data_IF_892101771151
#
_entry.id   IF_892101771151
#
_cell.length_a   1.000
_cell.length_b   1.000
_cell.length_c   1.000
_cell.angle_alpha   90.00
_cell.angle_beta   90.00
_cell.angle_gamma   90.00
#
_symmetry.space_group_name_H-M   'P 1'
#
loop_
_entity.id
_entity.type
_entity.pdbx_description
1 polymer ?
#
# COMPACT_ATOMS: atom_id res chain seq x y z
N UNK A 1 27.68 37.75 -31.93
CA UNK A 1 26.70 36.95 -31.75
C UNK A 1 27.13 34.94 -31.87
N UNK A 2 28.12 34.67 -32.47
CA UNK A 2 28.45 33.47 -32.41
C UNK A 2 28.86 32.84 -31.40
N UNK A 3 29.37 33.62 -30.46
CA UNK A 3 29.74 33.33 -28.99
C UNK A 3 28.62 33.04 -28.08
N UNK A 4 27.29 33.81 -27.63
CA UNK A 4 26.38 33.76 -27.48
C UNK A 4 25.60 32.70 -27.69
N UNK A 5 25.41 32.32 -28.81
CA UNK A 5 24.59 30.60 -29.20
C UNK A 5 25.33 29.82 -28.96
N UNK A 6 26.97 29.98 -28.97
CA UNK A 6 27.58 28.61 -28.14
C UNK A 6 27.74 27.80 -26.60
N UNK A 7 27.75 29.61 -26.39
CA UNK A 7 26.89 29.23 -24.72
C UNK A 7 25.43 29.04 -24.62
N UNK A 8 24.59 29.18 -25.67
CA UNK A 8 23.41 29.24 -25.36
C UNK A 8 23.13 27.32 -25.45
N UNK A 9 23.69 27.19 -25.89
CA UNK A 9 23.67 25.39 -26.47
C UNK A 9 24.38 24.46 -25.08
N UNK A 10 26.03 25.06 -25.01
CA UNK A 10 26.12 24.72 -23.43
C UNK A 10 25.13 24.26 -22.42
N UNK A 11 24.52 25.64 -22.07
CA UNK A 11 23.77 25.17 -21.15
C UNK A 11 22.43 24.52 -20.95
N UNK A 12 21.89 24.61 -22.57
CA UNK A 12 20.67 23.40 -23.09
C UNK A 12 21.22 22.13 -22.73
N UNK A 13 22.53 22.16 -23.26
CA UNK A 13 23.20 20.68 -23.20
C UNK A 13 23.08 20.00 -21.69
N UNK A 14 23.89 21.24 -20.93
CA UNK A 14 23.91 20.93 -19.76
C UNK A 14 22.60 20.80 -18.55
N UNK A 15 21.51 21.02 -19.11
CA UNK A 15 19.96 21.31 -18.39
C UNK A 15 19.91 19.52 -18.93
N UNK A 16 19.64 19.28 -20.28
CA UNK A 16 19.37 18.08 -20.58
C UNK A 16 20.69 16.52 -20.04
N UNK A 17 21.30 16.73 -19.70
CA UNK A 17 22.36 16.03 -19.40
C UNK A 17 21.82 15.73 -17.66
N UNK A 18 21.62 17.04 -17.34
CA UNK A 18 21.73 16.79 -15.40
C UNK A 18 20.01 16.05 -15.86
N UNK A 19 18.85 17.02 -16.57
CA UNK A 19 17.57 15.80 -16.38
C UNK A 19 17.91 14.37 -16.94
N UNK A 20 19.02 13.74 -17.97
CA UNK A 20 19.25 12.61 -18.08
C UNK A 20 19.62 11.60 -16.89
N UNK A 21 20.52 12.13 -15.96
CA UNK A 21 21.16 11.82 -14.50
C UNK A 21 19.78 11.40 -13.36
N UNK A 22 18.50 11.83 -13.85
CA UNK A 22 17.77 11.85 -12.33
C UNK A 22 16.80 10.46 -13.34
N UNK A 23 16.74 10.65 -14.82
CA UNK A 23 15.82 9.59 -15.60
C UNK A 23 15.74 8.40 -15.32
N UNK A 24 17.35 7.51 -14.61
CA UNK A 24 17.92 6.20 -15.19
C UNK A 24 18.55 5.63 -13.80
N UNK A 25 17.95 6.05 -12.44
CA UNK A 25 17.80 4.54 -11.49
C UNK A 25 16.65 5.21 -10.59
N UNK A 26 15.73 3.50 -10.82
CA UNK A 26 14.72 3.67 -9.87
C UNK A 26 15.48 3.09 -8.50
N UNK A 27 16.24 3.89 -7.72
CA UNK A 27 16.56 3.61 -6.32
C UNK A 27 15.41 3.15 -5.60
N UNK A 28 15.63 1.02 -5.33
CA UNK A 28 14.51 0.62 -4.41
C UNK A 28 14.48 1.83 -3.13
N UNK A 29 12.96 1.68 -3.72
CA UNK A 29 12.49 2.37 -2.41
C UNK A 29 12.03 1.46 -1.32
N UNK A 30 12.37 1.29 -0.01
CA UNK A 30 11.88 0.28 0.69
C UNK A 30 11.29 0.78 1.83
N UNK A 31 10.26 0.09 1.92
CA UNK A 31 8.90 0.31 3.01
C UNK A 31 9.08 -0.55 4.13
N UNK A 32 9.36 -0.37 5.28
CA UNK A 32 8.98 -1.47 6.29
C UNK A 32 7.75 -1.21 7.06
N UNK A 33 6.58 -2.10 7.21
CA UNK A 33 5.80 -2.10 7.95
C UNK A 33 6.29 -2.98 8.87
N UNK A 34 5.54 -2.75 10.20
CA UNK A 34 6.15 -3.53 11.66
C UNK A 34 5.15 -4.81 11.52
N UNK A 35 6.24 -5.91 11.35
CA UNK A 35 5.35 -7.27 11.04
C UNK A 35 6.21 -8.06 10.32
N UNK A 36 6.69 -9.42 10.68
CA UNK A 36 7.56 -9.90 10.53
C UNK A 36 7.42 -10.71 8.60
N UNK A 37 6.76 -10.53 8.29
CA UNK A 37 6.53 -11.37 7.02
C UNK A 37 5.06 -10.23 6.56
N UNK A 38 4.93 -9.78 4.88
CA UNK A 38 4.07 -8.90 4.19
C UNK A 38 3.22 -10.28 3.43
N UNK A 39 1.70 -10.69 3.85
CA UNK A 39 1.13 -11.81 3.17
C UNK A 39 0.53 -11.45 1.95
N UNK A 40 -0.13 -9.76 1.95
CA UNK A 40 -1.09 -9.45 0.73
C UNK A 40 -0.75 -8.09 0.98
N UNK A 41 -1.15 -8.07 -0.31
CA UNK A 41 -1.04 -6.70 -1.12
C UNK A 41 -2.33 -6.08 -2.12
N UNK A 42 -2.76 -4.59 -1.76
CA UNK A 42 -3.57 -4.19 -2.75
C UNK A 42 -3.74 -2.99 -2.83
N UNK A 43 -4.01 -2.74 -4.30
CA UNK A 43 -3.18 -1.27 -4.57
C UNK A 43 -4.71 -0.43 -4.37
N UNK A 44 -4.78 0.55 -4.38
CA UNK A 44 -5.58 2.09 -4.11
C UNK A 44 -5.78 3.27 -4.75
N UNK A 45 -5.61 3.55 -6.32
CA UNK A 45 -5.09 4.85 -6.96
C UNK A 45 -3.39 4.85 -6.16
N UNK A 46 -2.89 5.95 -5.47
CA UNK A 46 -1.36 5.91 -5.21
C UNK A 46 -1.35 5.09 -3.80
N UNK A 47 -1.97 4.44 -2.84
CA UNK A 47 -2.01 3.89 -1.88
C UNK A 47 -2.11 2.07 -1.97
N UNK A 48 -0.92 1.80 -1.36
CA UNK A 48 -0.79 0.25 -1.01
C UNK A 48 -1.26 -0.22 -0.05
N UNK A 49 -2.17 -1.30 0.58
CA UNK A 49 -2.43 -1.92 1.60
C UNK A 49 -2.12 -2.86 1.35
N UNK A 50 -1.00 -2.80 2.95
CA UNK A 50 -0.08 -4.24 3.20
C UNK A 50 -0.95 -5.12 4.38
N UNK A 51 -0.54 -6.02 4.20
CA UNK A 51 -1.17 -7.05 4.75
C UNK A 51 0.13 -7.98 5.85
N UNK A 52 0.28 -8.09 6.79
CA UNK A 52 1.31 -8.62 7.68
C UNK A 52 0.91 -9.55 8.36
N UNK A 53 1.70 -10.42 8.71
CA UNK A 53 1.99 -11.35 10.11
C UNK A 53 1.83 -10.38 11.09
N UNK A 54 1.46 -10.32 11.98
CA UNK A 54 1.21 -10.04 13.52
C UNK A 54 1.41 -8.79 13.76
N UNK A 55 1.18 -7.75 12.78
CA UNK A 55 1.74 -6.19 12.26
C UNK A 55 0.04 -5.86 11.98
N UNK A 56 -0.88 -6.22 11.73
CA UNK A 56 -1.93 -5.81 10.89
C UNK A 56 -1.98 -5.60 9.58
N UNK A 57 -2.81 -4.10 8.83
CA UNK A 57 -2.82 -3.92 7.95
C UNK A 57 -2.39 -2.46 7.85
N UNK A 58 -1.52 -2.20 7.08
CA UNK A 58 -1.13 -0.62 6.81
C UNK A 58 -1.75 -0.34 5.17
N UNK A 59 -1.89 1.12 5.55
CA UNK A 59 -1.74 1.81 4.12
C UNK A 59 -1.51 2.91 4.35
N UNK A 60 -0.11 2.59 2.79
CA UNK A 60 1.15 2.93 2.65
C UNK A 60 0.44 4.33 1.42
N UNK A 61 1.02 5.47 1.06
CA UNK A 61 1.06 6.03 0.54
C UNK A 61 2.42 5.95 -0.69
N UNK A 62 2.39 5.54 -2.07
CA UNK A 62 3.59 5.21 -2.87
C UNK A 62 4.30 6.35 -3.29
N UNK A 63 3.76 7.74 -2.80
CA UNK A 63 4.30 8.75 -3.86
C UNK A 63 4.70 9.68 -2.10
N UNK A 64 4.17 9.60 -1.52
CA UNK A 64 5.05 10.59 -0.18
C UNK A 64 5.57 9.46 0.95
N UNK A 65 5.09 7.76 0.98
CA UNK A 65 5.83 7.22 1.78
C UNK A 65 4.70 7.27 2.98
N UNK A 66 4.02 8.14 3.56
CA UNK A 66 3.41 8.36 4.56
C UNK A 66 2.34 7.23 4.59
N UNK A 67 2.26 6.48 6.38
CA UNK A 67 1.78 5.31 6.85
C UNK A 67 1.13 5.63 7.62
N UNK A 68 -0.16 4.64 7.38
CA UNK A 68 -0.89 4.43 8.56
C UNK A 68 -1.31 3.08 8.99
N UNK A 69 -1.45 2.51 10.39
CA UNK A 69 -1.44 1.00 10.91
C UNK A 69 -2.62 1.22 11.19
N UNK A 70 -3.32 -0.09 11.16
CA UNK A 70 -4.33 -0.52 11.59
C UNK A 70 -4.26 -1.80 12.22
N UNK A 71 -4.74 -1.63 13.09
CA UNK A 71 -4.42 -3.54 13.95
C UNK A 71 -5.82 -3.57 15.11
N UNK A 72 -5.81 -4.84 15.87
CA UNK A 72 -6.87 -5.41 15.94
C UNK A 72 -7.40 -4.10 17.69
N UNK A 73 -6.65 -3.54 17.77
CA UNK A 73 -7.26 -2.06 18.59
C UNK A 73 -7.73 -0.90 17.00
N UNK A 74 -7.85 -1.05 16.41
CA UNK A 74 -8.44 0.06 15.22
C UNK A 74 -9.91 -0.81 14.77
N UNK A 75 -10.36 -1.85 15.30
CA UNK A 75 -11.49 -2.79 14.67
C UNK A 75 -11.03 -4.03 14.04
N UNK A 76 -9.44 -4.13 13.51
CA UNK A 76 -9.56 -5.27 12.58
C UNK A 76 -9.95 -6.31 13.91
N UNK A 77 -10.27 -7.75 13.26
CA UNK A 77 -10.41 -8.79 14.06
C UNK A 77 -9.40 -9.47 14.52
N UNK A 78 -8.30 -9.39 13.74
CA UNK A 78 -6.96 -9.96 14.11
C UNK A 78 -5.58 -9.17 13.41
N UNK A 79 -4.52 -9.09 14.08
CA UNK A 79 -3.47 -8.81 13.52
C UNK A 79 -2.61 -9.82 12.46
N UNK A 80 -3.59 -10.70 12.04
CA UNK A 80 -2.69 -11.79 11.00
C UNK A 80 -3.84 -11.62 10.06
N UNK A 81 -3.11 -10.72 9.06
CA UNK A 81 -3.73 -10.78 7.99
C UNK A 81 -2.97 -11.53 6.96
N UNK A 82 -4.13 -12.15 6.12
CA UNK A 82 -4.17 -13.42 4.74
C UNK A 82 -4.32 -12.71 3.64
N UNK A 83 -5.36 -12.08 3.79
CA UNK A 83 -6.11 -11.64 2.06
C UNK A 83 -6.38 -10.15 2.65
N UNK A 84 -6.39 -9.85 1.30
CA UNK A 84 -7.54 -7.95 0.85
C UNK A 84 -7.44 -7.88 -0.48
N UNK A 85 -8.71 -7.95 -0.48
CA UNK A 85 -9.79 -7.52 -1.66
C UNK A 85 -10.04 -5.78 -1.75
N UNK A 86 -10.17 -5.14 -2.72
CA UNK A 86 -10.72 -3.60 -3.06
C UNK A 86 -12.01 -3.98 -3.81
N UNK A 87 -13.72 -3.40 -3.39
CA UNK A 87 -14.60 -3.48 -4.27
C UNK A 87 -14.73 -2.92 -4.77
N UNK A 88 -15.77 -2.60 -6.07
CA UNK A 88 -15.92 -1.12 -6.87
C UNK A 88 -16.62 -0.09 -6.37
N UNK A 89 -16.74 0.03 -4.92
CA UNK A 89 -16.99 0.86 -4.18
C UNK A 89 -15.97 1.33 -2.68
N UNK A 90 -14.89 0.91 -3.01
CA UNK A 90 -13.31 1.21 -2.38
C UNK A 90 -13.39 0.66 -0.96
N UNK A 91 -14.35 -0.18 -0.86
CA UNK A 91 -14.72 -1.23 0.59
C UNK A 91 -12.79 -2.07 0.27
N UNK A 92 -12.23 -1.98 1.68
CA UNK A 92 -11.46 -2.62 1.57
C UNK A 92 -11.98 -4.37 2.54
N UNK A 93 -11.96 -5.61 1.66
CA UNK A 93 -11.88 -6.52 2.45
C UNK A 93 -11.03 -7.52 3.02
N UNK A 94 -10.75 -7.33 4.02
CA UNK A 94 -9.45 -8.06 4.57
C UNK A 94 -9.84 -9.16 5.43
N UNK A 95 -9.23 -10.36 4.96
CA UNK A 95 -9.39 -12.01 5.53
C UNK A 95 -8.00 -11.75 6.69
N UNK A 96 -8.60 -11.79 7.63
CA UNK A 96 -7.62 -11.83 8.86
C UNK A 96 -7.75 -13.41 9.76
N UNK A 97 -6.74 -14.10 10.56
CA UNK A 97 -7.13 -15.21 11.21
C UNK A 97 -8.14 -15.12 12.05
N UNK A 98 -9.35 -13.94 12.47
CA UNK A 98 -10.08 -13.45 13.27
C UNK A 98 -11.09 -13.27 12.45
N UNK A 99 -11.38 -13.86 11.15
CA UNK A 99 -12.80 -13.29 10.54
C UNK A 99 -12.49 -12.42 9.32
N UNK A 100 -13.38 -12.04 8.54
CA UNK A 100 -13.39 -11.38 7.92
C UNK A 100 -13.53 -10.02 8.18
N UNK A 101 -12.69 -8.52 7.68
CA UNK A 101 -13.54 -7.25 8.05
C UNK A 101 -13.77 -6.35 6.55
N UNK A 102 -14.87 -5.79 6.93
CA UNK A 102 -15.14 -4.67 5.86
C UNK A 102 -14.86 -3.04 5.94
N UNK A 103 -13.87 -2.66 5.68
CA UNK A 103 -13.81 -1.43 5.72
C UNK A 103 -13.73 -0.07 5.01
N UNK A 104 -14.79 0.51 4.80
CA UNK A 104 -15.22 1.73 4.08
C UNK A 104 -14.49 2.44 4.34
N UNK A 105 -13.19 3.52 4.56
CA UNK A 105 -12.67 4.18 5.00
C UNK A 105 -12.79 5.06 6.47
N UNK A 106 -13.88 5.14 7.03
CA UNK A 106 -14.01 5.41 8.34
C UNK A 106 -14.69 4.49 9.41
N UNK A 107 -15.59 3.06 8.93
CA UNK A 107 -15.93 2.27 9.70
C UNK A 107 -15.84 0.45 9.21
N UNK A 108 -15.56 0.62 10.12
CA UNK A 108 -15.27 -1.36 10.31
C UNK A 108 -16.78 -2.31 10.33
N UNK A 109 -16.96 -3.34 9.32
CA UNK A 109 -18.07 -3.95 9.81
C UNK A 109 -16.83 -5.72 9.91
N UNK A 110 -17.20 -6.19 11.34
CA UNK A 110 -16.94 -7.78 11.71
C UNK A 110 -17.55 -9.07 11.52
N UNK A 111 -17.17 -9.94 10.28
CA UNK A 111 -17.47 -11.36 9.99
C UNK A 111 -16.78 -12.67 10.91
N UNK A 112 -17.51 -12.56 10.98
CA UNK A 112 -17.08 -14.03 12.39
C UNK A 112 -18.16 -15.68 12.34
N UNK A 113 -17.35 -16.57 12.36
CA UNK A 113 -18.48 -17.34 12.01
C UNK A 113 -19.56 -17.60 13.23
N UNK A 114 -19.50 -17.05 14.11
CA UNK A 114 -20.60 -16.99 15.05
C UNK A 114 -21.45 -15.59 15.03
N UNK A 115 -21.40 -14.56 13.40
CA UNK A 115 -22.19 -13.77 13.15
C UNK A 115 -22.74 -13.48 12.05
N UNK A 116 -22.21 -14.64 10.85
CA UNK A 116 -22.30 -13.97 9.64
C UNK A 116 -22.39 -15.75 8.55
N UNK A 117 -22.68 -16.71 9.40
CA UNK A 117 -22.67 -18.14 8.78
C UNK A 117 -21.41 -18.80 8.28
N UNK A 118 -20.57 -17.72 7.87
CA UNK A 118 -19.59 -17.95 6.96
C UNK A 118 -18.45 -19.05 7.99
N UNK A 119 -17.99 -20.35 7.13
CA UNK A 119 -17.36 -21.45 8.00
C UNK A 119 -15.97 -20.89 7.98
N UNK A 120 -15.15 -19.96 8.91
CA UNK A 120 -13.83 -19.07 9.12
C UNK A 120 -12.68 -20.36 9.73
N UNK A 121 -11.44 -20.61 9.23
CA UNK A 121 -10.31 -20.45 9.64
C UNK A 121 -9.69 -20.08 8.72
N UNK A 122 -9.61 -19.84 7.53
CA UNK A 122 -8.87 -18.69 6.92
C UNK A 122 -9.46 -18.48 5.58
N UNK A 123 -9.70 -17.17 4.95
CA UNK A 123 -10.40 -16.77 3.92
C UNK A 123 -8.94 -16.01 2.69
N UNK A 124 -8.98 -17.30 1.58
CA UNK A 124 -7.72 -16.56 0.49
C UNK A 124 -8.79 -16.12 -0.55
N UNK A 125 -9.01 -14.71 -0.68
CA UNK A 125 -10.14 -14.07 -1.45
C UNK A 125 -9.09 -14.50 -2.80
N UNK A 126 -9.61 -14.93 -3.76
CA UNK A 126 -8.71 -15.14 -5.26
C UNK A 126 -8.51 -14.01 -5.94
#
# INVERSE_FOLDING_TARGET
MEKLKKNLAIVLFAILIFNLSFSQNPEWVNFTAKGNYINALAIEGDYIWVGTYGGGLVKLNMLTGEKVNYTRGSGLPSNYVWAIAIDVQGNKWIGTWGGLAKFDGVNWTVYKRSNSGLPIYSIKLC
#
